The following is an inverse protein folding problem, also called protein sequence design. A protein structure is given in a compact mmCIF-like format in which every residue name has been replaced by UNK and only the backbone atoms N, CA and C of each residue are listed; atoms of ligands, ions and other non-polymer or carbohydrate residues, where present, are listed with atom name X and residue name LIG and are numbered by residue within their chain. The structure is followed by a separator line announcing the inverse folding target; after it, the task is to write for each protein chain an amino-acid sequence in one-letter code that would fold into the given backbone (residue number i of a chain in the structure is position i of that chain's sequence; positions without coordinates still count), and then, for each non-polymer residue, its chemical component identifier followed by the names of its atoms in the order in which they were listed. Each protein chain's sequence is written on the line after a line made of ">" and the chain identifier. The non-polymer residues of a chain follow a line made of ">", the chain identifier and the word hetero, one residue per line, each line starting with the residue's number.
data_IF_561658481428
#
_entry.id   IF_561658481428
#
_cell.length_a   1.000
_cell.length_b   1.000
_cell.length_c   1.000
_cell.angle_alpha   90.00
_cell.angle_beta   90.00
_cell.angle_gamma   90.00
#
_symmetry.space_group_name_H-M   'P 1'
#
loop_
_entity.id
_entity.type
_entity.pdbx_description
1 polymer ?
#
# COMPACT_ATOMS: atom_id res chain seq x y z
N UNK A 1 46.93 19.34 -3.59
CA UNK A 1 45.55 20.01 -4.60
C UNK A 1 45.38 19.06 -5.85
N UNK A 2 45.81 17.85 -5.61
CA UNK A 2 46.30 16.41 -6.02
C UNK A 2 44.94 15.71 -5.33
N UNK A 3 44.66 15.58 -4.08
CA UNK A 3 44.11 14.65 -3.26
C UNK A 3 42.38 15.41 -3.13
N UNK A 4 42.06 16.08 -3.70
CA UNK A 4 40.81 16.70 -3.61
C UNK A 4 40.16 16.44 -5.08
N UNK A 5 40.68 16.84 -6.24
CA UNK A 5 40.08 16.33 -7.15
C UNK A 5 39.61 15.11 -7.18
N UNK A 6 40.43 13.97 -6.89
CA UNK A 6 40.17 12.00 -6.91
C UNK A 6 39.15 12.13 -5.91
N UNK A 7 38.63 12.44 -4.61
CA UNK A 7 37.45 12.52 -3.97
C UNK A 7 36.25 13.33 -4.40
N UNK A 8 36.27 13.93 -5.08
CA UNK A 8 35.30 14.71 -5.53
C UNK A 8 34.86 13.79 -6.97
N UNK A 9 35.42 13.45 -7.55
CA UNK A 9 35.54 12.21 -8.93
C UNK A 9 34.56 11.03 -8.84
N UNK A 10 35.46 10.54 -7.21
CA UNK A 10 35.02 9.34 -6.66
C UNK A 10 33.76 9.40 -6.18
N UNK A 11 33.01 10.64 -5.48
CA UNK A 11 31.86 11.18 -5.10
C UNK A 11 30.62 11.48 -6.17
N UNK A 12 31.26 11.77 -7.26
CA UNK A 12 30.43 11.74 -8.61
C UNK A 12 30.05 10.85 -9.43
N UNK A 13 30.75 9.64 -9.47
CA UNK A 13 30.75 8.43 -9.70
C UNK A 13 29.88 7.46 -8.82
N UNK A 14 29.81 7.70 -7.73
CA UNK A 14 29.21 6.93 -6.13
C UNK A 14 27.66 7.57 -6.67
N UNK A 15 27.45 8.88 -6.63
CA UNK A 15 26.23 9.55 -7.14
C UNK A 15 25.34 9.07 -8.58
N UNK A 16 26.13 8.86 -9.53
CA UNK A 16 25.88 8.62 -10.71
C UNK A 16 25.48 7.20 -11.16
N UNK A 17 26.08 6.42 -10.19
CA UNK A 17 25.57 4.92 -10.14
C UNK A 17 24.75 4.87 -9.37
N UNK A 18 24.29 5.52 -7.88
CA UNK A 18 22.94 5.36 -6.95
C UNK A 18 21.79 5.81 -7.71
N UNK A 19 21.89 6.89 -8.66
CA UNK A 19 20.90 7.54 -9.57
C UNK A 19 20.26 6.53 -10.39
N UNK A 20 21.01 5.64 -11.38
CA UNK A 20 20.98 4.89 -12.72
C UNK A 20 20.36 3.77 -12.29
N UNK A 21 21.01 3.19 -10.72
CA UNK A 21 19.98 1.86 -10.68
C UNK A 21 18.95 2.46 -9.92
N UNK A 22 19.06 3.50 -8.82
CA UNK A 22 17.56 3.74 -8.59
C UNK A 22 16.43 3.89 -9.91
N UNK A 23 16.82 4.72 -10.94
CA UNK A 23 16.04 4.95 -12.43
C UNK A 23 15.78 3.40 -12.42
N UNK A 24 16.89 2.60 -12.78
CA UNK A 24 16.66 1.43 -13.56
C UNK A 24 15.65 0.51 -12.66
N UNK A 25 15.62 0.22 -11.29
CA UNK A 25 15.18 -0.21 -10.05
C UNK A 25 13.38 0.44 -10.69
N UNK A 26 13.51 1.71 -10.39
CA UNK A 26 11.96 2.19 -10.55
C UNK A 26 11.61 1.49 -11.51
N UNK A 27 11.67 1.72 -13.09
CA UNK A 27 11.22 1.46 -14.84
C UNK A 27 10.94 -0.06 -14.26
N UNK A 28 11.94 -0.99 -13.85
CA UNK A 28 11.55 -2.48 -13.68
C UNK A 28 10.06 -2.90 -12.59
N UNK A 29 9.81 -1.74 -11.59
CA UNK A 29 8.71 -1.46 -10.73
C UNK A 29 7.29 -1.38 -11.77
N UNK A 30 7.90 -0.28 -12.62
CA UNK A 30 6.90 0.47 -13.46
C UNK A 30 6.36 -0.61 -14.22
N UNK A 31 7.56 -1.55 -15.07
CA UNK A 31 7.50 -2.72 -16.22
C UNK A 31 6.37 -3.63 -15.41
N UNK A 32 6.81 -3.79 -14.45
CA UNK A 32 6.02 -4.91 -13.80
C UNK A 32 4.70 -4.53 -13.61
N UNK A 33 4.25 -3.61 -12.87
CA UNK A 33 3.28 -2.58 -12.49
C UNK A 33 2.21 -2.91 -13.76
N UNK A 34 2.72 -2.74 -15.11
CA UNK A 34 2.32 -2.45 -16.20
C UNK A 34 1.77 -3.65 -16.64
N UNK A 35 2.89 -4.60 -16.39
CA UNK A 35 2.73 -6.04 -17.24
C UNK A 35 1.64 -6.98 -16.26
N UNK A 36 1.48 -6.69 -14.84
CA UNK A 36 0.38 -7.28 -14.18
C UNK A 36 -1.06 -6.61 -14.65
N UNK A 37 -1.04 -5.11 -14.97
CA UNK A 37 -2.54 -4.80 -15.24
C UNK A 37 -2.68 -5.30 -16.33
N UNK A 38 -1.86 -4.65 -17.44
CA UNK A 38 -2.07 -5.95 -18.92
C UNK A 38 -2.44 -7.32 -18.65
N UNK A 39 -1.58 -8.27 -18.06
CA UNK A 39 -1.98 -9.39 -17.97
C UNK A 39 -3.59 -9.73 -17.47
N UNK A 40 -3.95 -8.96 -16.51
CA UNK A 40 -5.02 -8.77 -15.64
C UNK A 40 -6.27 -8.49 -16.69
N UNK A 41 -5.75 -7.72 -17.51
CA UNK A 41 -6.81 -6.87 -18.79
C UNK A 41 -7.00 -8.35 -19.60
N UNK A 42 -5.47 -8.67 -20.40
CA UNK A 42 -5.95 -9.54 -20.85
C UNK A 42 -7.25 -11.17 -20.55
N UNK A 43 -6.70 -11.19 -19.64
CA UNK A 43 -7.46 -12.47 -18.54
C UNK A 43 -8.80 -11.94 -18.92
N UNK A 44 -9.01 -10.99 -18.51
CA UNK A 44 -10.60 -10.46 -18.32
C UNK A 44 -11.32 -10.36 -19.57
N UNK A 45 -10.49 -10.17 -21.14
CA UNK A 45 -11.16 -9.89 -21.93
C UNK A 45 -11.12 -11.36 -22.76
N UNK A 46 -10.23 -12.31 -22.36
CA UNK A 46 -10.07 -13.60 -23.02
C UNK A 46 -11.45 -14.77 -22.03
N UNK A 47 -11.93 -14.17 -21.21
CA UNK A 47 -12.82 -15.37 -20.29
C UNK A 47 -12.49 -15.94 -19.48
N UNK A 48 -11.12 -16.04 -19.33
CA UNK A 48 -10.70 -16.67 -18.83
C UNK A 48 -10.72 -16.84 -17.07
N UNK A 49 -11.13 -16.13 -16.82
CA UNK A 49 -11.73 -15.96 -15.33
C UNK A 49 -12.43 -16.91 -14.25
N UNK A 50 -11.56 -18.08 -13.72
CA UNK A 50 -12.42 -18.77 -12.87
C UNK A 50 -12.19 -18.21 -11.67
N UNK A 51 -12.91 -17.34 -10.66
CA UNK A 51 -13.19 -16.81 -10.01
C UNK A 51 -12.64 -17.12 -8.63
N UNK A 52 -12.70 -18.65 -8.62
CA UNK A 52 -11.95 -18.74 -6.99
C UNK A 52 -10.60 -19.62 -7.12
N UNK A 53 -9.89 -19.10 -8.03
CA UNK A 53 -8.51 -19.67 -7.95
C UNK A 53 -7.91 -18.49 -8.09
N UNK A 54 -8.35 -17.44 -8.57
CA UNK A 54 -7.89 -16.72 -9.22
C UNK A 54 -7.60 -14.81 -8.01
N UNK A 55 -9.09 -15.19 -7.87
CA UNK A 55 -9.65 -14.13 -6.86
C UNK A 55 -8.15 -13.32 -5.97
N UNK A 56 -8.09 -14.75 -4.89
CA UNK A 56 -7.04 -14.11 -3.56
C UNK A 56 -5.78 -13.81 -3.61
N UNK A 57 -5.28 -14.60 -5.20
CA UNK A 57 -3.46 -13.78 -5.52
C UNK A 57 -4.14 -12.84 -6.15
N UNK A 58 -4.71 -12.76 -7.06
CA UNK A 58 -4.53 -11.30 -7.54
C UNK A 58 -5.10 -9.93 -6.14
N UNK A 59 -5.99 -10.39 -5.69
CA UNK A 59 -6.53 -9.39 -4.39
C UNK A 59 -5.17 -9.09 -4.02
N UNK A 60 -4.20 -10.19 -3.36
CA UNK A 60 -3.27 -10.06 -2.45
C UNK A 60 -1.83 -9.43 -3.23
N UNK A 61 -2.13 -9.45 -4.58
CA UNK A 61 -0.47 -8.80 -5.18
C UNK A 61 -1.23 -6.89 -6.08
N UNK A 62 -2.74 -7.10 -5.58
CA UNK A 62 -2.75 -6.03 -5.93
C UNK A 62 -3.18 -4.97 -4.54
N UNK A 63 -3.64 -5.50 -3.67
CA UNK A 63 -3.07 -4.64 -2.25
C UNK A 63 -1.76 -4.29 -1.98
N UNK A 64 -0.89 -5.70 -2.56
CA UNK A 64 0.51 -5.07 -2.33
C UNK A 64 1.00 -3.88 -2.97
N UNK A 65 0.77 -4.01 -4.35
CA UNK A 65 1.35 -2.61 -5.17
C UNK A 65 0.61 -1.29 -4.71
N UNK A 66 -0.92 -1.91 -4.41
CA UNK A 66 -1.45 -0.24 -3.63
C UNK A 66 -0.54 0.33 -2.39
N UNK A 67 -0.24 -0.68 -1.64
CA UNK A 67 0.14 0.09 -0.33
C UNK A 67 1.63 0.21 -0.93
N UNK A 68 2.17 -0.64 -2.01
CA UNK A 68 3.74 -0.11 -1.81
C UNK A 68 3.68 1.11 -3.04
N UNK A 69 2.91 1.50 -3.25
CA UNK A 69 2.95 2.87 -4.30
C UNK A 69 2.44 4.19 -3.18
N UNK A 70 3.82 5.02 -3.14
CA UNK A 70 3.77 5.92 -2.08
C UNK A 70 3.10 6.93 -3.18
N UNK A 71 2.89 7.07 -4.52
CA UNK A 71 2.91 7.99 -5.29
C UNK A 71 1.49 7.68 -6.38
N UNK A 72 1.37 6.55 -6.64
CA UNK A 72 0.42 5.90 -7.69
C UNK A 72 -0.74 5.62 -7.20
N UNK A 73 -2.04 6.21 -7.02
CA UNK A 73 -3.56 6.10 -6.86
C UNK A 73 -3.41 4.39 -6.95
N UNK A 74 -2.92 3.36 -6.22
CA UNK A 74 -3.55 1.69 -7.32
C UNK A 74 -4.77 1.37 -6.46
N UNK A 75 -6.16 1.17 -7.28
CA UNK A 75 -7.38 1.07 -5.96
C UNK A 75 -7.37 -0.32 -5.96
N UNK A 76 -6.21 -0.51 -4.36
CA UNK A 76 -6.44 -1.65 -3.37
C UNK A 76 -7.50 -1.87 -2.35
N UNK A 77 -7.66 -0.08 -2.49
CA UNK A 77 -9.75 -0.17 -1.69
C UNK A 77 -10.58 -1.05 -2.51
N UNK A 78 -10.74 -0.39 -3.53
CA UNK A 78 -11.66 -1.07 -4.81
C UNK A 78 -11.56 -2.59 -4.79
N UNK A 79 -10.42 -3.25 -5.10
CA UNK A 79 -10.03 -4.61 -5.08
C UNK A 79 -10.67 -5.39 -3.79
N UNK A 80 -10.21 -4.71 -2.34
CA UNK A 80 -11.43 -5.52 -1.30
C UNK A 80 -12.68 -5.45 -1.47
N UNK A 81 -12.88 -4.06 -1.72
CA UNK A 81 -14.41 -3.84 -1.94
C UNK A 81 -15.23 -4.77 -2.51
N UNK A 82 -14.74 -4.71 -3.86
CA UNK A 82 -15.26 -5.65 -5.40
C UNK A 82 -14.43 -7.54 -4.74
N UNK A 83 -14.04 -7.97 -3.93
CA UNK A 83 -13.69 -9.00 -3.29
C UNK A 83 -14.81 -9.65 -2.17
N UNK A 84 -15.21 -8.62 -1.63
CA UNK A 84 -16.10 -8.60 -0.53
C UNK A 84 -17.45 -8.91 -1.27
N UNK A 85 -17.73 -8.21 -2.52
CA UNK A 85 -18.99 -8.04 -2.56
C UNK A 85 -19.10 -9.38 -3.47
N UNK A 86 -18.20 -10.30 -3.97
CA UNK A 86 -18.21 -11.36 -5.33
C UNK A 86 -18.70 -12.56 -4.55
N UNK A 87 -18.34 -13.92 -4.99
CA UNK A 87 -18.56 -15.06 -4.21
C UNK A 87 -16.96 -15.35 -3.95
N UNK A 88 -16.19 -14.52 -3.55
CA UNK A 88 -15.02 -15.08 -2.55
C UNK A 88 -15.41 -14.90 -1.28
N UNK A 89 -16.74 -14.49 -0.68
CA UNK A 89 -17.61 -14.10 0.14
C UNK A 89 -16.96 -14.01 1.63
N UNK A 90 -16.16 -14.20 1.82
CA UNK A 90 -15.80 -14.42 3.47
C UNK A 90 -14.80 -13.31 3.61
N UNK A 91 -15.49 -12.02 4.08
CA UNK A 91 -14.91 -10.48 4.60
C UNK A 91 -13.73 -11.31 5.48
N UNK A 92 -13.32 -11.87 6.29
CA UNK A 92 -12.51 -12.08 7.52
C UNK A 92 -11.38 -12.64 6.23
N UNK A 93 -11.73 -13.74 5.60
CA UNK A 93 -10.51 -14.25 4.79
C UNK A 93 -9.78 -13.27 3.78
N UNK A 94 -11.23 -12.20 2.99
CA UNK A 94 -10.54 -11.06 2.42
C UNK A 94 -9.65 -10.15 3.06
N UNK A 95 -10.09 -10.00 4.38
CA UNK A 95 -9.45 -8.63 5.07
C UNK A 95 -7.95 -9.74 5.55
N UNK A 96 -7.53 -10.85 5.84
CA UNK A 96 -6.65 -11.32 6.37
C UNK A 96 -5.69 -11.50 4.85
N UNK A 97 -5.93 -11.60 3.60
CA UNK A 97 -5.03 -11.52 2.68
C UNK A 97 -5.20 -10.26 2.41
N UNK A 98 -5.80 -9.50 1.93
CA UNK A 98 -5.68 -8.03 1.94
C UNK A 98 -4.54 -7.35 3.38
N UNK A 99 -4.74 -8.08 4.55
CA UNK A 99 -3.85 -6.99 5.42
C UNK A 99 -2.50 -7.60 5.33
N UNK A 100 -2.74 -8.86 5.02
CA UNK A 100 -0.77 -9.29 4.95
C UNK A 100 -0.45 -8.67 3.60
N UNK A 101 -0.76 -8.61 2.61
CA UNK A 101 -0.34 -7.55 1.30
C UNK A 101 -0.29 -6.32 1.62
N UNK A 102 -0.69 -5.41 2.45
CA UNK A 102 -1.05 -4.36 2.68
C UNK A 102 0.41 -4.06 3.89
N UNK A 103 0.29 -4.84 4.90
CA UNK A 103 1.69 -4.52 5.56
C UNK A 103 2.83 -4.72 5.11
N UNK A 104 3.06 -5.70 4.02
CA UNK A 104 4.67 -6.23 3.52
C UNK A 104 4.86 -5.07 2.42
N UNK A 105 3.50 -4.29 1.84
CA UNK A 105 3.64 -2.66 1.10
C UNK A 105 3.93 -1.69 1.55
N UNK A 106 3.26 -1.48 3.09
CA UNK A 106 3.98 -0.52 3.57
C UNK A 106 5.27 -0.36 4.40
N UNK A 107 5.96 -1.67 4.06
CA UNK A 107 7.45 -1.44 4.55
C UNK A 107 7.89 -0.21 3.32
N UNK A 108 7.89 -0.65 2.43
CA UNK A 108 8.21 1.00 1.66
C UNK A 108 8.17 2.17 1.77
N UNK A 109 6.95 2.25 2.53
CA UNK A 109 7.04 3.75 3.04
C UNK A 109 8.12 3.62 4.24
N UNK A 110 7.89 2.64 5.29
CA UNK A 110 8.75 2.95 6.32
C UNK A 110 10.39 3.11 5.85
N UNK A 111 10.76 2.03 5.03
CA UNK A 111 12.21 1.78 4.48
C UNK A 111 12.53 3.12 3.73
N UNK A 112 12.04 3.78 2.76
CA UNK A 112 11.78 5.43 2.32
C UNK A 112 11.97 6.23 3.30
N UNK A 113 11.74 6.06 4.37
CA UNK A 113 11.77 7.59 5.47
C UNK A 113 13.12 6.88 6.17
N UNK A 114 12.80 5.77 6.62
CA UNK A 114 14.67 5.20 7.12
C UNK A 114 16.18 5.92 6.51
N UNK A 115 15.75 5.63 5.16
CA UNK A 115 16.62 5.41 3.97
C UNK A 115 16.94 7.33 3.52
N UNK A 116 15.98 8.11 3.64
CA UNK A 116 15.71 9.71 3.49
C UNK A 116 15.56 9.94 4.40
N UNK A 117 15.82 9.99 5.62
CA UNK A 117 15.49 10.74 6.74
C UNK A 117 15.75 12.43 7.03
N UNK A 118 16.70 12.87 6.13
CA UNK A 118 17.14 14.56 6.03
C UNK A 118 16.14 14.72 5.00
N UNK A 119 15.79 14.29 3.93
CA UNK A 119 14.85 14.81 3.09
C UNK A 119 13.38 14.95 3.42
N UNK A 120 12.96 13.93 4.43
CA UNK A 120 12.06 14.33 4.79
C UNK A 120 11.20 15.37 5.77
N UNK A 121 12.56 15.39 6.89
CA UNK A 121 12.68 16.65 7.83
C UNK A 121 12.23 18.04 7.06
N UNK A 122 12.08 17.88 5.96
CA UNK A 122 11.80 19.73 5.62
C UNK A 122 9.96 19.73 5.35
N UNK A 123 9.23 18.82 5.28
CA UNK A 123 8.00 18.43 4.50
C UNK A 123 7.10 18.91 6.31
N UNK A 124 6.21 20.11 5.59
CA UNK A 124 5.12 20.55 6.89
C UNK A 124 4.51 19.75 7.71
N UNK A 125 4.37 18.38 7.42
CA UNK A 125 3.49 17.61 8.06
C UNK A 125 4.49 16.58 8.98
N UNK A 126 5.67 16.54 8.81
CA UNK A 126 6.52 16.19 9.29
C UNK A 126 6.26 15.89 11.00
N UNK A 127 6.22 17.87 11.39
CA UNK A 127 6.69 17.45 12.49
C UNK A 127 5.28 17.47 13.51
N UNK A 128 4.42 17.45 13.04
CA UNK A 128 3.10 17.21 13.59
C UNK A 128 2.82 15.73 13.87
N UNK A 129 3.28 14.92 13.17
CA UNK A 129 2.69 13.31 12.63
C UNK A 129 4.40 12.98 13.84
N UNK A 130 5.19 13.42 13.99
CA UNK A 130 6.09 13.21 14.51
C UNK A 130 5.79 13.62 16.32
N UNK A 131 5.40 14.60 16.61
CA UNK A 131 5.05 14.59 17.75
C UNK A 131 3.73 13.72 18.48
N UNK A 132 2.81 13.12 17.30
CA UNK A 132 2.00 12.54 17.78
C UNK A 132 2.57 10.97 17.90
N UNK A 133 3.60 10.45 17.02
CA UNK A 133 4.00 8.85 17.44
C UNK A 133 5.57 9.45 18.52
N UNK A 134 5.53 10.38 18.79
CA UNK A 134 6.55 10.18 19.70
C UNK A 134 5.83 10.23 21.14
N UNK A 135 4.68 10.94 21.40
CA UNK A 135 3.58 10.61 22.28
C UNK A 135 2.83 9.41 22.32
N UNK A 136 2.72 9.00 21.33
CA UNK A 136 1.02 7.87 21.16
C UNK A 136 1.98 6.64 20.71
N UNK A 137 2.84 7.02 19.48
CA UNK A 137 3.55 5.67 19.09
C UNK A 137 2.98 4.57 18.21
N UNK A 138 2.40 3.46 19.23
CA UNK A 138 2.02 2.25 18.63
C UNK A 138 0.44 2.56 18.36
N UNK A 139 -0.51 3.99 19.12
CA UNK A 139 -1.93 4.20 18.85
C UNK A 139 -1.98 4.84 18.00
N UNK A 140 -0.63 5.84 17.55
CA UNK A 140 -1.41 6.68 16.07
C UNK A 140 -1.12 5.25 14.85
N UNK A 141 0.16 4.39 15.22
CA UNK A 141 0.35 3.59 13.83
C UNK A 141 -1.20 2.78 13.52
N UNK A 142 -1.48 2.15 14.66
CA UNK A 142 -2.76 1.84 14.63
C UNK A 142 -3.92 2.31 13.83
N UNK A 143 -4.05 2.93 14.79
CA UNK A 143 -5.42 4.45 13.94
C UNK A 143 -5.58 4.34 13.13
N UNK A 144 -3.78 4.94 12.62
CA UNK A 144 -3.90 5.19 11.00
C UNK A 144 -4.23 4.30 10.22
N UNK A 145 -4.01 3.35 10.25
CA UNK A 145 -3.64 1.64 9.42
C UNK A 145 -5.25 1.18 9.02
N UNK A 146 -6.07 1.50 10.72
CA UNK A 146 -7.58 1.19 10.53
C UNK A 146 -8.45 2.27 9.54
N UNK A 147 -8.24 3.37 9.57
CA UNK A 147 -8.71 4.20 9.17
C UNK A 147 -8.35 4.21 7.22
N UNK A 148 -9.01 4.10 6.48
CA UNK A 148 -8.83 4.02 5.04
C UNK A 148 -8.65 5.97 5.03
N UNK A 149 -7.41 5.95 4.82
CA UNK A 149 -6.45 7.10 4.10
C UNK A 149 -5.07 7.80 3.74
N UNK A 150 -5.25 8.05 2.62
CA UNK A 150 -3.90 8.19 1.98
C UNK A 150 -2.70 8.58 2.63
N UNK A 151 -2.97 9.82 3.96
CA UNK A 151 -1.77 10.28 4.77
C UNK A 151 -1.35 8.86 5.23
N UNK A 152 -1.76 8.21 5.00
CA UNK A 152 -0.86 6.58 6.00
C UNK A 152 0.38 6.54 5.48
N UNK A 153 0.57 7.07 4.61
CA UNK A 153 2.37 6.89 3.80
C UNK A 153 3.12 7.42 4.86
N UNK A 154 2.50 8.70 4.79
CA UNK A 154 3.45 9.98 5.72
C UNK A 154 3.66 8.94 6.74
N UNK A 155 2.60 8.31 8.13
CA UNK A 155 3.19 8.17 8.97
C UNK A 155 4.24 6.57 8.55
N UNK A 156 4.25 5.83 7.72
CA UNK A 156 5.16 5.35 7.62
C UNK A 156 6.82 5.79 7.34
N UNK A 157 6.69 6.53 6.27
CA UNK A 157 7.97 7.53 6.46
C UNK A 157 8.61 8.00 7.64
N UNK A 158 8.01 8.96 8.34
CA UNK A 158 8.12 9.59 9.49
C UNK A 158 8.43 8.13 10.84
N UNK A 159 7.88 7.11 11.04
CA UNK A 159 7.61 5.91 11.94
C UNK A 159 9.83 5.33 11.48
N UNK A 160 9.89 5.32 9.84
CA UNK A 160 11.24 5.16 9.84
C UNK A 160 11.77 5.80 9.63
N UNK A 161 12.00 7.23 9.32
CA UNK A 161 13.14 8.55 9.95
C UNK A 161 13.22 8.66 11.06
N UNK A 162 12.24 8.33 11.96
CA UNK A 162 12.80 8.04 13.83
C UNK A 162 13.19 7.38 14.51
N UNK A 163 13.21 6.42 13.37
CA UNK A 163 13.83 5.34 13.93
C UNK A 163 12.97 4.36 14.76
N UNK A 164 11.77 4.32 14.94
CA UNK A 164 10.67 3.71 15.15
C UNK A 164 10.90 1.63 14.96
N UNK A 165 10.90 1.14 15.97
CA UNK A 165 10.95 -0.28 15.88
C UNK A 165 10.31 -0.84 14.60
N UNK A 166 10.85 -1.45 13.54
CA UNK A 166 10.33 -2.24 12.60
C UNK A 166 9.26 -3.15 12.81
N UNK A 167 9.98 -4.21 13.68
CA UNK A 167 8.87 -4.89 14.02
C UNK A 167 7.41 -4.35 14.82
N UNK A 168 7.84 -3.76 15.74
CA UNK A 168 6.55 -3.21 16.39
C UNK A 168 5.48 -2.37 15.55
N UNK A 169 5.85 -1.91 14.33
CA UNK A 169 5.68 -1.17 13.25
C UNK A 169 4.97 -2.11 12.53
N UNK A 170 5.53 -3.16 11.81
CA UNK A 170 4.68 -4.25 10.75
C UNK A 170 3.38 -4.99 11.48
N UNK A 171 3.64 -5.23 12.57
CA UNK A 171 2.74 -6.27 13.48
C UNK A 171 1.47 -5.11 13.45
N UNK A 172 1.46 -3.68 14.14
CA UNK A 172 0.59 -2.71 13.74
C UNK A 172 -0.64 -2.49 12.64
N UNK A 173 0.62 -2.37 12.05
CA UNK A 173 0.00 -2.09 10.35
C UNK A 173 -0.27 -3.26 10.36
N UNK A 174 -0.47 -4.27 10.24
CA UNK A 174 -0.86 -5.91 10.15
C UNK A 174 -2.11 -5.71 10.62
N UNK A 175 -2.67 -6.01 12.11
CA UNK A 175 -3.78 -6.14 12.94
C UNK A 175 -4.34 -4.92 12.02
N UNK A 176 -4.08 -3.20 12.07
CA UNK A 176 -4.82 -2.72 11.99
C UNK A 176 -5.25 -2.36 9.75
N UNK A 177 -4.67 -2.95 9.33
CA UNK A 177 -4.92 -2.92 7.65
C UNK A 177 -5.90 -4.33 7.84
N UNK A 178 -5.73 -5.46 8.12
CA UNK A 178 -6.04 -6.48 8.27
C UNK A 178 -7.98 -6.28 8.57
N UNK A 179 -7.85 -5.60 10.10
CA UNK A 179 -9.26 -4.92 10.51
C UNK A 179 -10.09 -4.03 9.80
N UNK A 180 -9.34 -3.03 9.11
CA UNK A 180 -9.61 -1.99 7.84
C UNK A 180 -9.67 -3.26 6.70
N UNK A 181 -9.50 -3.76 6.39
CA UNK A 181 -10.03 -4.58 4.86
C UNK A 181 -11.12 -5.24 5.19
N UNK A 182 -11.63 -6.25 6.22
CA UNK A 182 -13.00 -6.71 7.48
C UNK A 182 -13.75 -5.63 6.94
N UNK A 183 -13.54 -4.53 7.55
CA UNK A 183 -14.71 -3.79 7.58
C UNK A 183 -15.16 -3.02 6.36
N UNK A 184 -14.16 -2.99 5.69
CA UNK A 184 -14.63 -2.81 4.41
C UNK A 184 -15.09 -3.55 2.96
N UNK A 185 -14.46 -4.40 3.23
CA UNK A 185 -15.32 -5.52 2.42
C UNK A 185 -16.80 -5.82 2.98
N UNK A 186 -16.69 -6.32 4.03
CA UNK A 186 -18.35 -5.76 4.93
C UNK A 186 -19.16 -4.90 4.31
N UNK A 187 -18.68 -3.48 4.30
CA UNK A 187 -19.28 -2.55 4.03
C UNK A 187 -19.66 -2.76 2.61
N UNK A 188 -18.83 -2.75 1.78
CA UNK A 188 -19.33 -3.43 0.59
C UNK A 188 -20.00 -4.59 0.23
N UNK A 189 -20.39 -5.60 0.87
CA UNK A 189 -21.12 -6.78 0.75
C UNK A 189 -22.64 -5.96 1.04
N UNK A 190 -23.00 -5.69 1.97
CA UNK A 190 -23.92 -5.39 2.59
C UNK A 190 -24.76 -4.23 1.93
N UNK A 191 -23.32 -3.02 1.32
CA UNK A 191 -23.93 -2.03 0.68
C UNK A 191 -24.73 -2.49 -1.12
N UNK A 192 -23.85 -3.51 -1.45
CA UNK A 192 -23.82 -4.11 -3.10
C UNK A 192 -25.21 -4.80 -2.88
N UNK A 193 -25.80 -5.71 -1.55
CA UNK A 193 -26.89 -6.40 -1.24
C UNK A 193 -28.38 -5.36 -1.18
N UNK A 194 -28.08 -4.39 -0.24
CA UNK A 194 -28.95 -3.07 -0.18
C UNK A 194 -29.27 -2.38 -1.66
N UNK A 195 -28.51 -2.07 -3.03
CA UNK A 195 -28.44 -1.67 -3.88
C UNK A 195 -29.49 -2.53 -4.73
N UNK A 196 -28.84 -3.59 -4.84
CA UNK A 196 -29.98 -4.74 -5.48
C UNK A 196 -31.41 -5.13 -5.29
N UNK A 197 -31.23 -5.17 -4.14
CA UNK A 197 -32.75 -5.06 -3.43
C UNK A 197 -33.67 -3.98 -3.68
N UNK A 198 -32.80 -2.47 -3.80
CA UNK A 198 -33.52 -1.45 -4.29
C UNK A 198 -34.14 -1.45 -5.49
N UNK A 199 -33.08 -1.83 -6.59
CA UNK A 199 -32.95 -1.34 -7.68
C UNK A 199 -34.68 -2.82 -8.17
N UNK A 200 -33.96 -4.41 -7.72
CA UNK A 200 -35.61 -4.80 -8.00
C UNK A 200 -36.78 -4.37 -7.58
N UNK A 201 -36.71 -4.04 -6.61
CA UNK A 201 -38.20 -3.24 -5.97
C UNK A 201 -38.48 -2.02 -6.97
N UNK A 202 -37.93 -1.24 -7.57
CA UNK A 202 -38.30 -0.02 -8.11
C UNK A 202 -38.79 -0.61 -9.17
N UNK A 203 -38.24 -1.55 -10.37
CA UNK A 203 -38.96 -2.68 -11.23
C UNK A 203 -40.66 -3.06 -11.04
N UNK A 204 -40.69 -3.12 -9.78
CA UNK A 204 -42.35 -3.79 -9.33
C UNK A 204 -43.67 -2.71 -9.37
N UNK A 205 -42.98 -1.69 -9.23
CA UNK A 205 -43.96 -0.34 -9.11
C UNK A 205 -44.25 0.35 -10.48
#
# INVERSE_FOLDING_TARGET
>A
MKEDSTALIFERFKTKITVKTYLFARLLVILLVVGVVFSGFYIWITGGFDYEIIGFPVLWFVSFIGAASIFLPVPGLAAVCTSGATELGNPLIVGLVAGTAESLGEMTSYLAGFSGKSFFKRNRFYLPIQRLLDRFGLIVIFLGSVIPNPLFDFVGIISGSTGFPLRRFIVTVFIGKTIKSIWVSMACMYGFDRLINLYNNWGTI
#
